data_IF_137919358998
#
_entry.id   IF_137919358998
#
_cell.length_a   1.000
_cell.length_b   1.000
_cell.length_c   1.000
_cell.angle_alpha   90.00
_cell.angle_beta   90.00
_cell.angle_gamma   90.00
#
_symmetry.space_group_name_H-M   'P 1'
#
loop_
_entity.id
_entity.type
_entity.pdbx_description
1 polymer ?
#
# COMPACT_ATOMS: atom_id res chain seq x y z
N UNK A 1 48.77 -5.63 -72.66
CA UNK A 1 48.45 -4.31 -72.16
C UNK A 1 47.53 -5.10 -71.25
N UNK A 2 47.95 -4.92 -69.75
CA UNK A 2 46.44 -5.29 -68.82
C UNK A 2 46.19 -4.16 -68.12
N UNK A 3 45.17 -3.61 -68.11
CA UNK A 3 43.86 -2.77 -67.15
C UNK A 3 43.94 -3.22 -65.60
N UNK A 4 44.91 -2.76 -64.95
CA UNK A 4 44.47 -3.07 -63.32
C UNK A 4 43.53 -2.06 -62.87
N UNK A 5 41.89 -3.05 -62.27
CA UNK A 5 40.86 -2.03 -62.67
C UNK A 5 41.15 -1.58 -60.70
N UNK A 6 41.15 -1.08 -60.33
CA UNK A 6 41.11 -0.53 -58.47
C UNK A 6 39.69 -0.49 -57.98
N UNK A 7 39.45 -1.92 -57.37
CA UNK A 7 38.17 -1.52 -56.74
C UNK A 7 38.32 -0.80 -55.23
N UNK A 8 37.55 0.53 -55.23
CA UNK A 8 37.61 0.91 -53.66
C UNK A 8 36.01 0.22 -53.21
N UNK A 9 36.46 -0.65 -51.91
CA UNK A 9 35.04 -0.97 -51.31
C UNK A 9 35.57 0.17 -49.64
N UNK A 10 34.07 1.07 -50.18
CA UNK A 10 33.63 1.84 -49.33
C UNK A 10 33.35 1.11 -48.57
N UNK A 11 33.80 1.08 -47.38
CA UNK A 11 33.32 0.63 -45.91
C UNK A 11 32.56 1.93 -45.33
N UNK A 12 30.72 1.33 -46.06
CA UNK A 12 30.17 2.40 -44.72
C UNK A 12 29.86 1.31 -43.26
N UNK A 13 30.59 2.40 -42.15
CA UNK A 13 30.40 2.50 -41.33
C UNK A 13 29.32 3.05 -40.65
N UNK A 14 28.07 2.10 -40.52
CA UNK A 14 26.97 2.23 -39.65
C UNK A 14 26.93 3.04 -38.54
N UNK A 15 27.25 4.22 -38.02
CA UNK A 15 27.63 4.86 -36.74
C UNK A 15 26.01 4.92 -36.65
N UNK A 16 25.21 3.83 -35.73
CA UNK A 16 24.12 3.90 -35.27
C UNK A 16 24.19 4.58 -34.25
N UNK A 17 23.62 5.73 -33.60
CA UNK A 17 23.80 6.79 -32.45
C UNK A 17 23.61 5.62 -31.26
N UNK A 18 24.04 4.92 -30.67
CA UNK A 18 23.89 4.31 -29.73
C UNK A 18 23.32 5.66 -28.44
N UNK A 19 21.79 5.76 -28.78
CA UNK A 19 20.70 6.06 -27.77
C UNK A 19 21.41 5.92 -26.41
N UNK A 20 22.37 6.16 -25.73
CA UNK A 20 22.20 5.52 -24.11
C UNK A 20 21.01 6.14 -23.32
N UNK A 21 20.03 4.71 -22.75
CA UNK A 21 19.25 4.89 -22.69
C UNK A 21 19.98 5.70 -21.17
N UNK A 22 19.41 7.12 -20.65
CA UNK A 22 19.55 7.00 -19.10
C UNK A 22 18.95 6.37 -18.55
N UNK A 23 19.68 5.59 -17.52
CA UNK A 23 19.61 4.52 -16.56
C UNK A 23 18.21 5.44 -15.65
N UNK A 24 16.69 4.72 -15.81
CA UNK A 24 15.95 5.24 -15.07
C UNK A 24 16.63 5.56 -13.79
N UNK A 25 16.55 6.54 -13.00
CA UNK A 25 16.80 6.49 -11.26
C UNK A 25 15.63 5.39 -11.02
N UNK A 26 15.78 4.65 -10.10
CA UNK A 26 15.03 3.98 -9.15
C UNK A 26 14.21 4.97 -8.49
N UNK A 27 12.84 4.88 -8.44
CA UNK A 27 11.53 5.43 -7.86
C UNK A 27 12.59 4.97 -6.38
N UNK A 28 12.70 6.49 -5.49
CA UNK A 28 12.60 6.21 -4.02
C UNK A 28 11.21 6.43 -3.25
N UNK A 29 10.36 6.83 -3.94
CA UNK A 29 9.21 6.54 -2.90
C UNK A 29 8.47 5.93 -3.71
N UNK A 30 7.81 5.12 -3.06
CA UNK A 30 6.32 4.33 -3.73
C UNK A 30 5.31 4.40 -2.83
N UNK A 31 3.96 4.63 -3.22
CA UNK A 31 2.43 4.83 -3.32
C UNK A 31 2.01 4.69 -3.89
N UNK A 32 1.46 2.95 -3.26
CA UNK A 32 -0.19 2.39 -3.50
C UNK A 32 -0.94 2.85 -3.42
N UNK A 33 -1.68 3.20 -4.11
CA UNK A 33 -3.53 3.69 -3.39
C UNK A 33 -4.25 2.05 -4.45
N UNK A 34 -5.67 2.23 -2.99
CA UNK A 34 -6.54 0.90 -3.24
C UNK A 34 -7.51 1.64 -3.45
N UNK A 35 -8.19 1.36 -4.41
CA UNK A 35 -9.68 1.70 -3.94
C UNK A 35 -10.49 0.36 -3.82
N UNK A 36 -10.82 -0.20 -2.79
CA UNK A 36 -11.31 -1.94 -2.36
C UNK A 36 -12.91 -1.51 -3.55
N UNK A 37 -13.14 -3.03 -3.90
CA UNK A 37 -14.48 -3.24 -4.82
C UNK A 37 -14.01 -2.19 -6.17
N UNK A 38 -13.60 -1.13 -6.19
CA UNK A 38 -13.50 -0.10 -7.72
C UNK A 38 -13.17 -0.16 -8.67
N UNK A 39 -14.19 -1.29 -9.48
CA UNK A 39 -14.10 -1.38 -10.85
C UNK A 39 -14.50 -0.76 -11.66
N UNK A 40 -14.53 -1.18 -12.81
CA UNK A 40 -15.01 -0.28 -14.34
C UNK A 40 -16.12 0.73 -13.59
N UNK A 41 -17.50 -0.28 -13.29
CA UNK A 41 -18.77 0.34 -13.37
C UNK A 41 -18.80 1.28 -11.84
N UNK A 42 -17.76 1.50 -10.90
CA UNK A 42 -17.94 2.11 -10.16
C UNK A 42 -16.80 3.60 -10.49
N UNK A 43 -15.99 3.22 -11.63
CA UNK A 43 -15.18 4.86 -12.02
C UNK A 43 -16.08 5.07 -12.81
N UNK A 44 -16.61 4.72 -13.90
CA UNK A 44 -18.07 5.57 -14.68
C UNK A 44 -18.82 6.28 -13.99
N UNK A 45 -19.07 5.43 -12.68
CA UNK A 45 -20.63 6.22 -11.96
C UNK A 45 -19.55 7.21 -11.31
N UNK A 46 -18.43 7.26 -10.60
CA UNK A 46 -17.83 8.15 -10.51
C UNK A 46 -17.71 9.32 -11.16
N UNK A 47 -17.38 9.38 -12.63
CA UNK A 47 -17.12 10.09 -13.81
C UNK A 47 -18.69 10.56 -14.05
N UNK A 48 -19.70 10.49 -14.19
CA UNK A 48 -21.20 10.92 -14.10
C UNK A 48 -21.19 11.73 -12.78
N UNK A 49 -20.91 11.03 -11.87
CA UNK A 49 -21.03 12.00 -10.49
C UNK A 49 -20.58 13.22 -10.64
N UNK A 50 -19.25 12.94 -11.21
CA UNK A 50 -17.91 14.34 -10.97
C UNK A 50 -18.62 15.01 -12.45
N UNK A 51 -19.20 15.06 -13.15
CA UNK A 51 -19.97 15.71 -14.24
C UNK A 51 -18.69 15.59 -15.38
N UNK A 52 -18.52 14.14 -15.49
CA UNK A 52 -17.58 13.81 -16.94
C UNK A 52 -15.94 13.50 -16.74
N UNK A 53 -15.46 14.29 -15.47
CA UNK A 53 -14.12 13.79 -14.76
C UNK A 53 -13.75 13.69 -14.15
N UNK A 54 -13.28 12.93 -13.71
CA UNK A 54 -12.07 12.18 -12.92
C UNK A 54 -10.50 12.53 -12.92
N UNK A 55 -9.94 12.51 -11.21
CA UNK A 55 -8.93 13.05 -11.18
C UNK A 55 -7.98 11.36 -11.53
N UNK A 56 -8.77 10.26 -11.78
CA UNK A 56 -7.87 9.07 -12.02
C UNK A 56 -7.01 9.27 -13.68
N UNK A 57 -7.62 10.38 -14.15
CA UNK A 57 -7.34 10.72 -15.93
C UNK A 57 -6.04 10.82 -15.81
N UNK A 58 -5.65 11.50 -14.71
CA UNK A 58 -4.30 12.70 -14.72
C UNK A 58 -3.18 11.11 -14.80
N UNK A 59 -3.60 9.92 -14.87
CA UNK A 59 -2.51 8.52 -15.01
C UNK A 59 -2.15 8.46 -16.09
N UNK A 60 -0.73 8.86 -16.32
CA UNK A 60 -0.35 8.66 -17.90
C UNK A 60 -0.38 7.36 -18.42
N UNK A 61 -0.29 6.43 -17.22
CA UNK A 61 -0.57 4.72 -17.56
C UNK A 61 -1.69 3.89 -16.89
N UNK A 62 -1.95 3.05 -17.76
CA UNK A 62 -3.20 2.12 -17.92
C UNK A 62 -3.02 0.95 -17.55
N UNK A 63 -3.38 0.01 -17.13
CA UNK A 63 -3.01 -1.22 -17.43
C UNK A 63 -4.15 -2.41 -16.83
N UNK A 64 -3.94 -4.03 -16.82
CA UNK A 64 -4.89 -4.79 -16.54
C UNK A 64 -4.05 -5.43 -16.09
N UNK A 65 -4.88 -6.16 -14.59
CA UNK A 65 -4.39 -7.58 -14.10
C UNK A 65 -5.41 -8.36 -13.91
N UNK A 66 -4.74 -9.41 -13.45
CA UNK A 66 -5.91 -10.84 -13.19
C UNK A 66 -5.77 -10.93 -11.67
N UNK A 67 -7.10 -10.60 -11.42
CA UNK A 67 -7.74 -10.28 -9.78
C UNK A 67 -8.23 -11.89 -9.09
N UNK A 68 -8.28 -12.85 -10.29
CA UNK A 68 -8.70 -14.09 -9.39
C UNK A 68 -7.85 -14.79 -7.89
N UNK A 69 -8.52 -15.47 -6.92
CA UNK A 69 -7.46 -15.48 -6.33
C UNK A 69 -7.39 -17.12 -6.53
N UNK A 70 -6.24 -18.13 -6.05
CA UNK A 70 -5.78 -19.43 -6.08
C UNK A 70 -6.87 -20.45 -5.95
N UNK A 71 -8.09 -20.32 -4.84
CA UNK A 71 -8.89 -21.00 -4.93
C UNK A 71 -10.18 -20.76 -5.65
N UNK A 72 -10.79 -19.59 -6.18
CA UNK A 72 -12.08 -18.56 -6.96
C UNK A 72 -11.68 -18.09 -7.76
N UNK A 73 -12.75 -18.01 -8.76
CA UNK A 73 -12.91 -16.40 -10.00
C UNK A 73 -13.10 -15.43 -9.61
N UNK A 74 -13.67 -15.20 -8.34
CA UNK A 74 -14.00 -13.86 -7.50
C UNK A 74 -12.85 -13.91 -6.33
N UNK A 75 -12.22 -12.69 -6.60
CA UNK A 75 -11.31 -12.76 -5.39
C UNK A 75 -11.75 -11.85 -4.08
N UNK A 76 -11.78 -12.11 -2.73
CA UNK A 76 -11.99 -11.09 -1.90
C UNK A 76 -10.50 -10.36 -1.50
N UNK A 77 -10.97 -9.38 -0.54
CA UNK A 77 -9.67 -8.37 -0.47
C UNK A 77 -8.46 -8.98 -0.14
N UNK A 78 -8.67 -9.58 0.54
CA UNK A 78 -7.38 -10.59 1.75
C UNK A 78 -6.96 -11.22 0.32
N UNK A 79 -6.84 -11.85 -0.22
CA UNK A 79 -6.71 -12.86 -1.59
C UNK A 79 -5.85 -11.73 -2.64
N UNK A 80 -6.45 -10.64 -3.01
CA UNK A 80 -6.70 -9.12 -3.79
C UNK A 80 -5.35 -8.70 -3.39
N UNK A 81 -5.05 -7.92 -1.50
CA UNK A 81 -4.32 -7.36 -1.45
C UNK A 81 -2.93 -7.93 -1.07
N UNK A 82 -2.71 -9.29 -0.38
CA UNK A 82 -2.23 -10.15 0.00
C UNK A 82 -1.34 -10.79 -2.04
N UNK A 83 -1.92 -10.87 -3.01
CA UNK A 83 -1.44 -10.42 -4.35
C UNK A 83 -0.31 -9.58 -4.77
N UNK A 84 -0.49 -8.22 -4.22
CA UNK A 84 -0.55 -7.03 -4.24
C UNK A 84 0.70 -6.54 -3.17
N UNK A 85 0.95 -7.07 -2.01
CA UNK A 85 1.75 -7.35 -0.94
C UNK A 85 2.63 -8.08 -1.24
N UNK A 86 2.67 -9.34 -1.50
CA UNK A 86 3.68 -10.02 -2.06
C UNK A 86 4.26 -10.79 -3.02
N UNK A 87 2.99 -10.35 -4.08
CA UNK A 87 3.67 -10.45 -5.42
C UNK A 87 2.57 -11.89 -6.04
N UNK A 88 2.20 -13.36 -4.91
CA UNK A 88 1.71 -13.96 -4.99
C UNK A 88 0.56 -14.28 -4.71
N UNK A 89 0.01 -15.11 -5.59
CA UNK A 89 -1.57 -15.28 -5.76
C UNK A 89 -2.00 -16.33 -4.39
N UNK A 90 -2.79 -15.92 -3.38
CA UNK A 90 -3.28 -16.85 -2.32
C UNK A 90 -4.92 -17.28 -2.33
N UNK A 91 -5.29 -18.31 -1.17
CA UNK A 91 -7.03 -17.99 -1.19
C UNK A 91 -7.84 -17.43 -0.96
N UNK A 92 -8.86 -17.16 -0.81
CA UNK A 92 -9.74 -16.22 0.00
C UNK A 92 -9.70 -16.37 1.68
N UNK A 93 -9.49 -15.23 1.77
CA UNK A 93 -9.87 -14.84 3.52
C UNK A 93 -8.45 -14.67 3.72
N UNK A 94 -7.36 -15.56 3.04
CA UNK A 94 -5.85 -15.47 3.47
C UNK A 94 -4.57 -13.99 3.46
N UNK A 95 -4.53 -13.66 4.48
CA UNK A 95 -3.02 -12.06 4.93
C UNK A 95 -2.05 -12.96 4.78
N UNK A 96 -1.33 -12.56 3.94
CA UNK A 96 0.00 -12.00 3.54
C UNK A 96 0.72 -13.43 3.87
N UNK A 97 0.11 -14.72 3.34
CA UNK A 97 0.71 -16.67 2.99
C UNK A 97 0.50 -16.89 1.77
N UNK A 98 1.00 -17.74 1.21
CA UNK A 98 0.98 -18.39 0.27
C UNK A 98 -0.44 -19.41 0.14
N UNK A 99 -1.23 -20.09 -0.58
CA UNK A 99 -1.90 -21.19 -0.97
C UNK A 99 -1.73 -22.20 -0.44
N UNK A 100 -0.34 -22.37 0.30
CA UNK A 100 -0.49 -23.49 1.54
C UNK A 100 -0.32 -23.00 2.89
N UNK A 101 -0.23 -21.90 3.06
CA UNK A 101 -0.95 -21.13 4.38
C UNK A 101 0.88 -20.77 4.88
N UNK A 102 1.81 -20.82 4.47
CA UNK A 102 2.97 -20.17 4.41
C UNK A 102 3.34 -18.74 4.41
N UNK A 103 4.12 -18.22 5.50
CA UNK A 103 4.25 -16.74 5.82
C UNK A 103 5.03 -16.16 4.21
N UNK A 104 4.74 -15.09 3.12
CA UNK A 104 5.23 -14.53 2.42
C UNK A 104 5.80 -12.98 2.68
N UNK A 105 7.32 -12.43 2.71
CA UNK A 105 7.44 -11.32 2.75
C UNK A 105 6.94 -10.23 2.05
N UNK A 106 6.20 -9.60 2.92
CA UNK A 106 5.69 -8.53 1.65
C UNK A 106 6.63 -7.20 1.02
N UNK A 107 5.87 -6.43 0.47
CA UNK A 107 7.15 -5.50 -0.23
C UNK A 107 7.12 -4.48 0.91
N UNK A 108 5.80 -4.38 1.97
CA UNK A 108 6.28 -2.99 3.45
C UNK A 108 7.59 -3.60 4.06
N UNK A 109 6.95 -5.23 4.19
CA UNK A 109 8.80 -5.63 5.38
C UNK A 109 10.07 -4.99 4.80
N UNK A 110 9.97 -5.59 3.19
CA UNK A 110 10.94 -5.72 2.46
C UNK A 110 11.15 -3.71 1.95
N UNK A 111 10.69 -3.07 2.41
CA UNK A 111 10.61 -1.71 2.64
C UNK A 111 11.69 -1.27 3.79
N UNK A 112 11.07 -1.80 4.61
CA UNK A 112 11.87 -1.51 6.13
C UNK A 112 13.05 -2.17 6.05
N UNK A 113 13.37 -3.78 5.84
CA UNK A 113 14.56 -4.32 5.91
C UNK A 113 15.38 -3.29 4.99
N UNK A 114 15.33 -2.59 3.71
CA UNK A 114 15.83 -1.35 2.96
C UNK A 114 15.91 -0.46 3.65
N UNK A 115 15.41 0.05 4.46
CA UNK A 115 15.61 1.57 5.46
C UNK A 115 14.51 2.17 4.98
N UNK A 116 13.81 2.25 4.19
CA UNK A 116 12.74 3.08 3.65
C UNK A 116 11.61 3.38 4.69
N UNK A 117 10.84 4.92 5.35
CA UNK A 117 10.13 4.88 5.78
C UNK A 117 8.88 4.02 5.46
N UNK A 118 7.89 3.25 6.00
CA UNK A 118 6.90 2.90 5.79
C UNK A 118 5.67 3.07 6.80
N UNK A 119 4.26 3.08 5.50
CA UNK A 119 2.95 3.32 6.28
C UNK A 119 1.97 3.00 5.64
N UNK A 120 0.93 3.05 6.47
CA UNK A 120 -0.38 2.43 6.00
C UNK A 120 -1.48 3.33 6.34
N UNK A 121 -2.61 3.90 5.61
CA UNK A 121 -3.42 4.84 5.77
C UNK A 121 -4.78 4.00 4.93
N UNK A 122 -6.20 3.82 6.17
CA UNK A 122 -6.93 3.03 5.53
C UNK A 122 -8.36 4.04 6.12
N UNK A 123 -9.57 4.18 5.74
CA UNK A 123 -11.01 4.20 5.86
C UNK A 123 -11.36 3.35 6.70
N UNK A 124 -10.85 1.95 6.50
CA UNK A 124 -11.77 1.13 7.53
C UNK A 124 -10.82 0.80 8.58
N UNK A 125 -11.24 -0.44 9.48
CA UNK A 125 -9.99 -0.81 10.33
C UNK A 125 -8.33 -1.11 9.96
N UNK A 126 -7.55 -0.86 11.13
CA UNK A 126 -6.14 -1.18 10.20
C UNK A 126 -6.15 -2.19 10.21
N UNK A 127 -6.81 -3.35 10.22
CA UNK A 127 -6.80 -4.95 10.84
C UNK A 127 -7.44 -5.28 9.75
N UNK A 128 -8.59 -4.35 8.98
CA UNK A 128 -9.15 -4.95 7.36
C UNK A 128 -7.71 -5.66 6.58
N UNK A 129 -8.60 -6.48 6.02
CA UNK A 129 -7.91 -7.30 4.90
C UNK A 129 -7.05 -7.24 4.38
N UNK A 130 -7.07 -5.42 3.23
CA UNK A 130 -6.43 -5.21 2.75
C UNK A 130 -4.86 -4.30 3.46
N UNK A 131 -5.31 -3.60 4.08
CA UNK A 131 -3.58 -2.90 5.34
C UNK A 131 -3.22 -3.96 5.81
N UNK A 132 -4.01 -5.15 6.60
CA UNK A 132 -3.30 -6.48 7.34
C UNK A 132 -2.56 -6.85 6.36
N UNK A 133 -2.96 -7.35 4.55
CA UNK A 133 -2.28 -8.05 4.15
C UNK A 133 -1.06 -7.00 3.94
N UNK A 134 -0.34 -5.93 4.08
CA UNK A 134 0.95 -5.94 3.82
C UNK A 134 1.77 -5.70 4.85
N UNK A 135 1.01 -6.57 6.31
CA UNK A 135 1.77 -6.29 7.83
C UNK A 135 1.71 -7.18 8.66
N UNK A 136 1.30 -8.54 8.28
CA UNK A 136 0.67 -9.37 8.74
C UNK A 136 0.39 -11.05 7.90
N UNK A 137 0.84 -12.11 8.78
CA UNK A 137 0.32 -13.35 8.26
C UNK A 137 -0.55 -14.29 9.19
N UNK A 138 -1.77 -13.81 8.26
CA UNK A 138 -3.06 -14.99 9.11
C UNK A 138 -3.20 -15.77 8.07
N UNK A 139 -3.68 -16.92 8.27
CA UNK A 139 -4.76 -17.69 7.62
C UNK A 139 -6.04 -17.33 7.41
N UNK A 140 -6.58 -16.38 8.20
CA UNK A 140 -8.03 -16.10 7.61
C UNK A 140 -8.12 -14.42 8.68
N UNK A 141 -8.57 -13.13 7.42
CA UNK A 141 -9.21 -11.60 7.40
C UNK A 141 -9.45 -11.90 8.86
N UNK A 142 -10.38 -12.73 9.24
CA UNK A 142 -11.13 -12.61 10.39
C UNK A 142 -10.58 -12.87 11.77
N UNK A 143 -9.07 -12.96 11.82
CA UNK A 143 -8.23 -13.21 12.73
C UNK A 143 -7.98 -11.83 13.50
N UNK A 144 -9.12 -10.65 13.66
CA UNK A 144 -8.38 -9.00 14.10
C UNK A 144 -7.07 -8.92 14.86
N UNK A 145 -7.49 -9.69 16.05
CA UNK A 145 -6.91 -9.38 17.17
C UNK A 145 -5.38 -9.69 17.13
N UNK A 146 -5.50 -11.12 16.55
CA UNK A 146 -3.52 -11.63 15.66
C UNK A 146 -3.20 -10.80 14.79
N UNK A 147 -3.92 -10.41 14.39
CA UNK A 147 -3.55 -9.06 12.75
C UNK A 147 -3.02 -7.72 13.26
N UNK A 148 -3.94 -7.15 14.41
CA UNK A 148 -3.38 -6.31 15.40
C UNK A 148 -2.07 -6.47 16.17
N UNK A 149 -1.74 -7.42 17.02
CA UNK A 149 -0.68 -8.16 17.28
C UNK A 149 1.06 -8.33 16.30
N UNK A 150 0.49 -8.76 15.36
CA UNK A 150 2.01 -8.83 14.32
C UNK A 150 2.03 -6.86 13.91
N UNK A 151 1.20 -5.42 14.04
CA UNK A 151 1.86 -4.21 14.04
C UNK A 151 3.24 -4.54 15.08
N UNK A 152 3.40 -5.13 15.86
CA UNK A 152 4.09 -5.04 17.01
C UNK A 152 5.43 -5.95 16.36
N UNK A 153 5.59 -6.49 15.39
CA UNK A 153 6.49 -7.42 14.82
C UNK A 153 7.40 -7.13 13.70
N UNK A 154 6.83 -5.38 13.30
CA UNK A 154 7.23 -4.58 12.43
C UNK A 154 7.70 -3.41 12.81
N UNK A 155 8.52 -2.73 11.96
CA UNK A 155 8.65 -1.26 12.63
C UNK A 155 8.44 -0.45 11.81
N UNK A 156 7.12 -0.26 11.44
CA UNK A 156 6.46 0.58 10.45
C UNK A 156 6.15 2.04 11.28
N UNK A 157 6.57 3.07 10.05
CA UNK A 157 6.47 4.39 10.99
C UNK A 157 5.10 4.51 11.53
N UNK A 158 4.16 4.55 10.59
CA UNK A 158 2.84 5.61 10.51
C UNK A 158 1.66 4.48 10.16
N UNK A 159 1.23 4.05 10.67
CA UNK A 159 -0.72 3.74 10.71
C UNK A 159 -2.03 4.22 11.06
N UNK A 160 -2.84 4.42 10.14
CA UNK A 160 -3.91 5.28 10.23
C UNK A 160 -5.18 4.36 10.06
N UNK A 161 -5.93 4.35 10.70
CA UNK A 161 -7.34 3.55 10.01
C UNK A 161 -8.29 3.60 11.50
N UNK A 162 -9.14 2.55 11.66
CA UNK A 162 -10.24 2.08 12.12
C UNK A 162 -9.05 0.70 12.95
N UNK A 163 -10.60 0.38 13.91
CA UNK A 163 -9.73 -1.26 14.73
C UNK A 163 -9.64 -0.54 16.10
N UNK A 164 -9.81 0.13 16.84
CA UNK A 164 -9.15 0.41 18.47
C UNK A 164 -9.43 -0.91 19.06
N UNK A 165 -10.68 -1.60 19.06
CA UNK A 165 -10.94 -2.17 20.23
C UNK A 165 -10.12 -3.45 19.96
N UNK A 166 -9.07 -4.06 18.99
CA UNK A 166 -8.38 -5.11 18.38
C UNK A 166 -7.03 -4.82 19.43
N UNK A 167 -6.65 -3.43 19.52
CA UNK A 167 -5.52 -3.09 20.12
C UNK A 167 -6.05 -2.81 21.75
N UNK A 168 -7.39 -2.50 22.01
CA UNK A 168 -7.28 -1.77 23.34
C UNK A 168 -7.96 -2.69 24.29
N UNK A 169 -9.33 -3.08 23.56
CA UNK A 169 -10.18 -4.47 24.13
C UNK A 169 -10.35 -5.35 23.59
N UNK A 170 -8.71 -6.18 23.72
CA UNK A 170 -8.82 -7.28 23.36
C UNK A 170 -9.52 -8.82 24.36
N UNK A 171 -9.66 -9.96 23.84
CA UNK A 171 -10.38 -11.15 24.50
C UNK A 171 -9.09 -11.78 25.32
N UNK A 172 -7.97 -11.48 24.97
CA UNK A 172 -6.67 -11.76 25.78
C UNK A 172 -5.96 -11.40 26.52
N UNK A 173 -6.80 -10.16 26.88
CA UNK A 173 -6.65 -8.93 28.09
C UNK A 173 -5.56 -8.46 27.77
N UNK A 174 -4.85 -7.96 26.43
CA UNK A 174 -3.38 -7.68 26.45
C UNK A 174 -3.97 -5.80 26.09
N UNK A 175 -3.42 -5.34 26.26
CA UNK A 175 -3.18 -3.49 25.75
C UNK A 175 -2.21 -3.49 24.83
N UNK A 176 -2.12 -3.66 23.77
CA UNK A 176 -1.07 -3.29 22.20
C UNK A 176 -0.91 -1.46 22.27
N UNK A 177 -2.07 -0.70 23.10
CA UNK A 177 -1.87 0.84 23.01
C UNK A 177 -0.49 1.10 23.80
N UNK A 178 -0.53 0.25 25.03
CA UNK A 178 0.39 0.65 25.67
C UNK A 178 1.70 0.16 25.10
N UNK A 179 1.96 -1.28 24.61
CA UNK A 179 3.04 -1.77 23.71
C UNK A 179 3.66 -0.95 23.30
N UNK A 180 2.82 0.10 22.22
CA UNK A 180 3.02 0.72 21.02
C UNK A 180 3.53 1.68 21.52
N UNK A 181 2.91 2.72 22.61
CA UNK A 181 3.58 3.80 23.50
C UNK A 181 4.67 3.45 24.15
N UNK A 182 4.90 2.28 24.74
CA UNK A 182 6.66 1.45 25.14
C UNK A 182 7.36 1.61 23.80
N UNK A 183 7.03 1.39 22.32
CA UNK A 183 7.95 1.31 21.18
C UNK A 183 7.97 2.64 20.45
N UNK A 184 7.36 4.24 21.24
CA UNK A 184 7.35 5.58 21.06
C UNK A 184 6.58 5.66 20.04
N UNK A 185 5.32 5.26 19.43
CA UNK A 185 4.70 5.53 18.85
C UNK A 185 3.75 6.42 19.82
N UNK A 186 3.40 7.58 19.42
CA UNK A 186 2.07 8.86 19.33
C UNK A 186 1.17 8.20 18.84
N UNK A 187 0.26 8.25 20.03
CA UNK A 187 -1.18 7.33 19.72
C UNK A 187 -2.35 8.44 19.38
N UNK A 188 -3.20 8.78 18.77
CA UNK A 188 -4.11 9.45 17.89
C UNK A 188 -5.44 8.84 17.83
N UNK A 189 -6.55 9.26 18.51
CA UNK A 189 -7.83 8.86 18.03
C UNK A 189 -8.63 9.94 17.67
N UNK A 190 -8.22 11.18 17.10
CA UNK A 190 -9.28 11.36 16.21
C UNK A 190 -8.11 11.86 15.04
N UNK A 191 -8.86 12.85 13.76
CA UNK A 191 -8.13 13.21 12.95
C UNK A 191 -7.39 14.61 12.87
N UNK A 192 -7.82 15.72 13.99
CA UNK A 192 -7.75 16.79 14.93
C UNK A 192 -6.23 16.48 15.54
N UNK A 193 -6.02 15.28 16.11
CA UNK A 193 -5.13 14.70 16.97
C UNK A 193 -4.19 13.94 16.18
N UNK A 194 -4.47 13.62 14.79
CA UNK A 194 -3.08 13.12 13.46
C UNK A 194 -2.99 14.22 13.27
N UNK A 195 -3.44 15.42 12.92
CA UNK A 195 -2.95 16.72 12.12
C UNK A 195 -1.84 17.36 13.04
N UNK A 196 -2.05 17.49 14.36
CA UNK A 196 -1.13 17.58 15.53
C UNK A 196 0.49 17.17 15.26
N UNK A 197 0.67 15.94 14.52
CA UNK A 197 1.18 14.92 15.26
C UNK A 197 2.49 15.46 13.68
N UNK A 198 3.78 16.00 14.15
CA UNK A 198 4.58 16.61 13.02
C UNK A 198 5.86 15.91 12.92
N UNK A 199 6.27 15.10 13.91
CA UNK A 199 7.63 13.79 13.51
C UNK A 199 7.29 13.00 14.72
N UNK A 200 8.40 11.15 14.11
CA UNK A 200 7.99 10.37 15.22
C UNK A 200 7.32 9.34 14.53
N UNK A 201 6.93 8.43 15.40
CA UNK A 201 6.04 7.10 15.10
C UNK A 201 4.47 7.20 15.13
N UNK A 202 3.78 7.47 14.72
CA UNK A 202 2.18 7.33 14.82
C UNK A 202 1.26 6.08 14.63
N UNK A 203 0.22 6.23 15.53
CA UNK A 203 -0.61 5.08 15.59
C UNK A 203 -1.83 5.22 15.76
N UNK A 204 -2.82 5.83 14.36
CA UNK A 204 -3.88 6.39 14.71
C UNK A 204 -4.88 5.44 14.54
N UNK A 205 -5.62 5.05 15.90
CA UNK A 205 -6.75 4.30 15.64
C UNK A 205 -8.55 5.39 15.92
N UNK A 206 -9.09 5.93 14.22
CA UNK A 206 -9.99 6.89 14.63
C UNK A 206 -11.42 6.38 14.88
N UNK A 207 -11.60 4.72 15.24
CA UNK A 207 -12.84 4.16 15.72
C UNK A 207 -12.70 2.95 16.12
N UNK A 208 -13.62 2.63 17.00
CA UNK A 208 -13.50 1.47 17.56
C UNK A 208 -13.47 0.40 16.72
N UNK A 209 -14.14 0.15 15.30
CA UNK A 209 -13.98 -1.22 14.45
C UNK A 209 -13.66 -0.24 13.01
N UNK A 210 -14.96 0.01 12.47
CA UNK A 210 -14.70 0.69 11.13
C UNK A 210 -15.28 2.35 11.13
N UNK A 211 -14.53 3.27 10.54
CA UNK A 211 -14.68 4.26 10.32
C UNK A 211 -15.90 4.45 9.68
N UNK A 212 -16.68 5.81 9.72
CA UNK A 212 -18.37 6.51 9.37
C UNK A 212 -17.76 6.05 7.75
N UNK A 213 -19.10 5.77 7.05
CA UNK A 213 -18.92 6.19 5.47
C UNK A 213 -18.84 7.52 5.03
N UNK A 214 -17.93 7.79 3.65
CA UNK A 214 -18.50 9.54 3.05
C UNK A 214 -19.59 9.99 3.51
N UNK A 215 -20.85 8.96 3.38
CA UNK A 215 -22.01 9.49 2.97
C UNK A 215 -22.98 10.14 4.77
N UNK A 216 -21.69 9.29 5.50
CA UNK A 216 -21.74 8.98 7.34
C UNK A 216 -21.51 10.45 8.02
N UNK A 217 -20.66 11.07 6.84
CA UNK A 217 -19.81 12.23 7.80
C UNK A 217 -18.73 12.28 7.53
N UNK A 218 -17.27 11.06 7.48
CA UNK A 218 -16.49 11.22 7.25
C UNK A 218 -15.56 12.21 7.02
N UNK A 219 -16.25 12.42 5.83
CA UNK A 219 -15.52 13.92 4.92
C UNK A 219 -13.93 14.10 4.66
N UNK A 220 -13.41 14.65 5.14
CA UNK A 220 -11.92 14.58 4.39
C UNK A 220 -10.76 13.88 5.60
N UNK A 221 -11.50 12.81 6.14
CA UNK A 221 -9.99 12.00 7.19
C UNK A 221 -9.20 11.55 5.97
N UNK A 222 -9.71 10.88 5.12
CA UNK A 222 -8.64 10.03 4.35
C UNK A 222 -7.79 10.75 3.82
N UNK A 223 -8.15 12.30 3.34
CA UNK A 223 -7.25 13.24 2.90
C UNK A 223 -6.00 13.72 3.76
N UNK A 224 -6.71 13.94 4.80
CA UNK A 224 -5.86 14.80 6.13
C UNK A 224 -5.01 13.87 6.93
N UNK A 225 -5.42 12.44 6.68
CA UNK A 225 -4.68 11.04 6.77
C UNK A 225 -3.72 10.78 6.18
N UNK A 226 -3.86 11.08 5.00
CA UNK A 226 -2.80 10.75 3.59
C UNK A 226 -1.60 12.24 3.78
N UNK A 227 -1.88 12.95 3.77
CA UNK A 227 -1.28 14.10 4.38
C UNK A 227 -0.43 14.01 5.62
N UNK A 228 -0.63 13.42 6.58
CA UNK A 228 0.42 13.49 7.47
C UNK A 228 1.31 12.52 7.42
N UNK A 229 0.63 11.45 7.03
CA UNK A 229 1.40 10.14 6.77
C UNK A 229 2.80 10.68 5.57
N UNK A 230 2.43 11.13 4.67
CA UNK A 230 3.78 11.99 3.60
C UNK A 230 4.27 12.59 4.33
N UNK A 231 3.89 13.83 5.27
CA UNK A 231 4.83 14.80 6.11
C UNK A 231 5.66 13.72 7.03
N UNK A 232 5.40 13.16 7.35
CA UNK A 232 6.18 12.15 8.39
C UNK A 232 7.01 10.96 7.70
N UNK A 233 6.85 10.68 6.86
CA UNK A 233 7.57 9.22 6.23
C UNK A 233 8.08 10.50 4.93
N UNK A 234 8.15 11.63 4.34
CA UNK A 234 8.96 12.37 3.65
C UNK A 234 10.50 12.29 3.79
N UNK A 235 10.80 12.44 5.31
CA UNK A 235 11.92 13.06 6.53
C UNK A 235 13.44 11.61 6.04
N UNK A 236 12.67 10.54 5.85
CA UNK A 236 13.75 9.38 5.58
C UNK A 236 14.10 9.66 4.27
N UNK A 237 15.56 9.75 4.26
CA UNK A 237 16.65 10.45 3.35
C UNK A 237 16.84 9.18 2.11
N UNK A 238 16.21 7.94 2.69
CA UNK A 238 16.26 6.49 1.16
C UNK A 238 15.06 6.71 1.12
N UNK A 239 14.08 7.19 1.24
CA UNK A 239 12.52 7.42 0.33
C UNK A 239 11.40 6.69 1.52
N UNK A 240 10.28 6.27 0.85
CA UNK A 240 9.17 5.86 1.63
C UNK A 240 8.39 4.57 0.75
N UNK A 241 7.90 3.77 1.80
CA UNK A 241 6.35 2.99 1.37
C UNK A 241 5.20 3.44 1.75
N UNK A 242 4.28 4.06 1.00
CA UNK A 242 3.24 4.09 1.67
C UNK A 242 1.91 3.91 1.04
N UNK A 243 0.80 2.64 1.52
CA UNK A 243 -0.48 2.22 1.21
C UNK A 243 -1.05 2.90 1.77
N UNK A 244 -2.65 3.71 0.58
CA UNK A 244 -3.60 4.30 0.84
C UNK A 244 -4.55 3.46 0.49
N UNK A 245 -5.67 3.24 1.33
CA UNK A 245 -7.09 2.67 1.01
C UNK A 245 -7.93 3.34 1.43
N UNK A 246 -9.01 3.54 0.14
CA UNK A 246 -10.17 3.85 -0.30
C UNK A 246 -11.62 2.81 0.14
N UNK A 247 -11.61 2.48 0.95
CA UNK A 247 -12.88 1.43 1.56
C UNK A 247 -13.81 2.18 1.97
#
# INVERSE_FOLDING_TARGET
MFKKSLLVLALFTFLSPTWAQKKAKNPKNIILMVGDGMGASQIYAGMVGNFGSLNLEQFPVIGFHKNQASNAFVTDSAAGATAFACGVKTYNGAIGVDANGEAIPTILEIAEENGLATGLVATCSITHATPASFISHQSSRSLDENIALDFLNTDIDVFIGGGRKFFANRTDGLNLIDSLKNRSYQIANTIEEVQQIKSGKLAALLAEEQQAKFSEGRGDELVKSTETALELLKTNKKGMFLMIEGA
#
